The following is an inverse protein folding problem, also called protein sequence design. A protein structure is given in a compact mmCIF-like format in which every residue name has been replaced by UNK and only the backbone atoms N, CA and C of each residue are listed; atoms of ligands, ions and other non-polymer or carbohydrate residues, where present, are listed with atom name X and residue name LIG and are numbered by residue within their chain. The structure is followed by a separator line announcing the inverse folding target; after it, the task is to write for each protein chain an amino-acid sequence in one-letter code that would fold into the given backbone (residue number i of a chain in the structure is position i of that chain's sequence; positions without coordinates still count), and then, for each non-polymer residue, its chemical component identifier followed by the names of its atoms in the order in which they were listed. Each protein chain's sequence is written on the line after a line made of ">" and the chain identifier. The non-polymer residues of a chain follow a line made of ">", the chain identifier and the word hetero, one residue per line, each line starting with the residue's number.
data_IF_847190719786
#
_entry.id   IF_847190719786
#
_cell.length_a   1.000
_cell.length_b   1.000
_cell.length_c   1.000
_cell.angle_alpha   90.00
_cell.angle_beta   90.00
_cell.angle_gamma   90.00
#
_symmetry.space_group_name_H-M   'P 1'
#
loop_
_entity.id
_entity.type
_entity.pdbx_description
1 polymer ?
#
# COMPACT_ATOMS: atom_id res chain seq x y z
N UNK A 1 -4.47 5.79 -10.27
CA UNK A 1 -4.44 6.05 -9.23
C UNK A 1 -5.40 5.47 -7.67
N UNK A 2 -5.56 4.34 -7.49
CA UNK A 2 -6.83 3.64 -6.73
C UNK A 2 -7.15 4.35 -5.40
N UNK A 3 -8.65 4.42 -5.64
CA UNK A 3 -9.65 5.06 -4.12
C UNK A 3 -10.10 4.04 -3.92
N UNK A 4 -10.29 3.71 -2.68
CA UNK A 4 -11.43 3.13 -1.87
C UNK A 4 -12.70 3.41 -1.60
N UNK A 5 -13.77 3.96 -1.77
CA UNK A 5 -14.94 4.60 -0.94
C UNK A 5 -15.43 3.76 0.52
N UNK A 6 -14.77 4.02 1.56
CA UNK A 6 -14.91 3.83 3.14
C UNK A 6 -15.27 4.35 3.63
N UNK A 7 -17.14 4.34 4.29
CA UNK A 7 -17.64 5.14 5.16
C UNK A 7 -17.70 6.79 4.89
N UNK A 8 -18.28 6.84 2.89
CA UNK A 8 -17.97 8.01 2.48
C UNK A 8 -16.42 8.90 2.46
N UNK A 9 -15.46 8.31 2.89
CA UNK A 9 -14.11 8.55 2.90
C UNK A 9 -13.36 8.34 1.66
N UNK A 10 -13.19 8.58 0.45
CA UNK A 10 -12.41 8.19 -0.55
C UNK A 10 -10.73 7.82 0.05
N UNK A 11 -10.27 6.66 0.21
CA UNK A 11 -9.32 5.97 0.87
C UNK A 11 -7.62 6.08 -0.65
N UNK A 12 -7.40 7.07 -0.55
CA UNK A 12 -5.81 6.26 -1.55
C UNK A 12 -5.16 4.94 -1.12
N UNK A 13 -5.16 4.59 -2.05
CA UNK A 13 -3.89 3.36 -1.66
C UNK A 13 -2.85 2.58 -3.27
N UNK A 14 -2.18 2.25 -2.98
CA UNK A 14 -1.22 1.60 -4.16
C UNK A 14 -1.56 -0.27 -3.83
N UNK A 15 -1.22 -0.76 -5.09
CA UNK A 15 -1.12 -2.28 -5.32
C UNK A 15 0.30 -2.60 -5.75
N UNK A 16 0.75 -2.94 -5.71
CA UNK A 16 2.07 -3.43 -6.09
C UNK A 16 1.91 -4.80 -5.87
N UNK A 17 3.02 -6.02 -6.91
CA UNK A 17 3.18 -7.03 -6.60
C UNK A 17 2.24 -8.46 -7.15
N UNK A 18 3.04 -9.39 -6.36
CA UNK A 18 1.78 -10.93 -6.99
C UNK A 18 2.31 -12.03 -5.59
N UNK A 19 1.37 -12.69 -5.06
CA UNK A 19 1.74 -13.38 -4.05
C UNK A 19 0.82 -13.42 -2.86
N UNK A 20 1.23 -14.00 -1.83
CA UNK A 20 1.02 -13.36 -0.78
C UNK A 20 0.37 -12.20 0.03
N UNK A 21 -0.54 -11.97 0.34
CA UNK A 21 -0.78 -10.49 0.55
C UNK A 21 -0.48 -9.59 2.02
N UNK A 22 -0.08 -8.59 2.11
CA UNK A 22 0.63 -7.70 2.96
C UNK A 22 -0.47 -6.56 2.88
N UNK A 23 -0.21 -5.52 3.88
CA UNK A 23 -0.75 -4.35 4.28
C UNK A 23 0.07 -3.53 4.62
N UNK A 24 0.46 -2.33 4.35
CA UNK A 24 1.41 -1.37 4.70
C UNK A 24 0.54 -0.18 5.34
N UNK A 25 0.43 0.26 6.45
CA UNK A 25 -0.28 1.34 7.29
C UNK A 25 1.23 2.47 7.84
N UNK A 26 1.19 3.53 7.46
CA UNK A 26 2.00 4.61 7.90
C UNK A 26 1.58 4.68 9.22
N UNK A 27 2.65 5.46 9.86
CA UNK A 27 2.35 6.10 11.09
C UNK A 27 1.40 7.25 10.93
N UNK A 28 1.27 8.24 12.01
CA UNK A 28 0.65 9.37 12.16
C UNK A 28 1.86 10.67 11.63
N UNK A 29 0.89 10.96 10.48
CA UNK A 29 1.63 12.11 9.71
C UNK A 29 2.44 12.04 8.71
N UNK A 30 2.45 10.38 8.51
CA UNK A 30 3.12 9.67 7.02
C UNK A 30 2.17 9.22 6.10
N UNK A 31 3.15 8.84 5.10
CA UNK A 31 2.29 8.62 4.27
C UNK A 31 2.41 7.64 3.63
N UNK A 32 2.09 7.15 2.05
CA UNK A 32 2.52 5.65 1.75
C UNK A 32 4.20 5.81 0.86
N UNK A 33 4.83 7.12 1.19
CA UNK A 33 6.26 7.25 0.71
C UNK A 33 7.18 6.66 1.84
N UNK A 34 6.44 5.59 2.95
CA UNK A 34 7.25 5.80 3.92
C UNK A 34 7.81 4.33 3.34
N UNK A 35 7.27 3.95 2.51
CA UNK A 35 7.82 2.13 1.73
C UNK A 35 8.00 2.26 0.93
N UNK A 36 9.03 3.39 0.21
CA UNK A 36 9.23 3.14 -0.86
C UNK A 36 10.48 2.20 -1.27
N UNK A 37 11.23 1.96 -0.17
CA UNK A 37 12.42 1.59 0.03
C UNK A 37 12.33 0.02 0.03
N UNK A 38 10.89 -0.54 0.34
CA UNK A 38 10.62 -1.53 0.57
C UNK A 38 9.94 -2.34 -0.94
N UNK A 39 9.08 -1.77 -1.62
CA UNK A 39 8.41 -1.89 -2.53
C UNK A 39 9.11 -3.09 -3.63
N UNK A 40 10.26 -2.57 -3.62
CA UNK A 40 11.33 -3.48 -4.36
C UNK A 40 11.53 -4.60 -3.92
N UNK A 41 11.16 -4.83 -3.00
CA UNK A 41 11.98 -6.51 -2.05
C UNK A 41 10.51 -7.31 -1.92
N UNK A 42 9.50 -6.52 -1.61
CA UNK A 42 8.20 -7.58 -1.26
C UNK A 42 7.39 -7.55 -2.78
N UNK A 43 7.27 -6.73 -3.96
CA UNK A 43 6.88 -6.91 -5.01
C UNK A 43 7.56 -8.74 -5.48
N UNK A 44 8.34 -8.96 -5.37
CA UNK A 44 8.82 -10.19 -5.74
C UNK A 44 7.81 -11.79 -5.26
N UNK A 45 7.31 -11.53 -4.06
CA UNK A 45 6.73 -12.69 -3.72
C UNK A 45 5.64 -12.04 -2.89
N UNK A 46 5.13 -11.17 -3.29
CA UNK A 46 3.84 -10.31 -2.10
C UNK A 46 3.00 -9.86 -2.89
N UNK A 47 1.86 -9.26 -2.45
CA UNK A 47 0.61 -8.46 -3.45
C UNK A 47 0.34 -7.93 -2.04
N UNK A 48 0.54 -5.96 -2.11
CA UNK A 48 0.28 -5.23 -1.00
C UNK A 48 0.14 -4.05 -1.63
#
# INVERSE_FOLDING_TARGET
>A
MPHAPINGIDIYYEAHGTGDTIIFCHEFAGDIRSWDLQVNYFSRNFKF
#
